data_IF_415520667885
#
_entry.id   IF_415520667885
#
_cell.length_a   1.000
_cell.length_b   1.000
_cell.length_c   1.000
_cell.angle_alpha   90.00
_cell.angle_beta   90.00
_cell.angle_gamma   90.00
#
_symmetry.space_group_name_H-M   'P 1'
#
loop_
_entity.id
_entity.type
_entity.pdbx_description
1 polymer ?
#
# COMPACT_ATOMS: atom_id res chain seq x y z
N UNK A 1 5.90 -13.41 -19.60
CA UNK A 1 6.39 -12.63 -18.54
C UNK A 1 5.39 -11.57 -18.13
N UNK A 2 3.94 -12.46 -17.74
CA UNK A 2 3.25 -11.41 -17.38
C UNK A 2 2.78 -12.17 -15.40
N UNK A 3 3.10 -11.13 -14.79
CA UNK A 3 3.15 -11.31 -12.79
C UNK A 3 2.75 -10.26 -12.50
N UNK A 4 2.45 -9.05 -12.81
CA UNK A 4 1.92 -8.34 -12.47
C UNK A 4 1.19 -7.05 -12.85
N UNK A 5 0.23 -8.23 -12.03
CA UNK A 5 -1.87 -7.89 -11.67
C UNK A 5 -1.81 -6.78 -11.28
N UNK A 6 -1.81 -5.36 -12.19
CA UNK A 6 -2.23 -3.90 -11.39
C UNK A 6 -3.26 -3.58 -9.96
N UNK A 7 -3.50 -4.49 -9.55
CA UNK A 7 -4.57 -4.88 -8.86
C UNK A 7 -3.76 -4.58 -7.26
N UNK A 8 -4.38 -3.43 -6.37
CA UNK A 8 -3.89 -3.40 -5.05
C UNK A 8 -3.89 -4.54 -4.05
N UNK A 9 -3.89 -5.72 -4.74
CA UNK A 9 -3.97 -6.97 -3.48
C UNK A 9 -2.75 -7.84 -4.41
N UNK A 10 -2.70 -7.79 -5.73
CA UNK A 10 -2.62 -8.77 -5.89
C UNK A 10 -0.85 -9.21 -6.28
N UNK A 11 -0.22 -7.87 -5.79
CA UNK A 11 1.12 -8.13 -5.48
C UNK A 11 2.01 -8.96 -4.04
N UNK A 12 3.40 -9.28 -4.23
CA UNK A 12 3.47 -9.97 -3.38
C UNK A 12 3.39 -9.46 -1.57
N UNK A 13 3.64 -8.49 -1.45
CA UNK A 13 4.25 -7.35 -0.51
C UNK A 13 2.29 -7.46 -0.14
N UNK A 14 1.47 -6.98 -0.91
CA UNK A 14 0.08 -6.65 -0.87
C UNK A 14 -0.38 -8.36 0.49
N UNK A 15 0.09 -9.28 -0.35
CA UNK A 15 -0.56 -10.58 -0.66
C UNK A 15 0.15 -10.78 1.53
N UNK A 16 1.08 -10.05 1.27
CA UNK A 16 2.05 -10.67 2.73
C UNK A 16 1.53 -9.84 4.27
N UNK A 17 1.25 -8.56 3.75
CA UNK A 17 0.21 -8.00 4.49
C UNK A 17 -1.40 -8.23 5.07
N UNK A 18 -1.60 -8.88 3.83
CA UNK A 18 -3.22 -9.57 3.55
C UNK A 18 -3.34 -10.63 5.46
N UNK A 19 -1.82 -11.42 4.96
CA UNK A 19 -1.49 -12.82 5.72
C UNK A 19 -0.99 -11.72 7.42
N UNK A 20 -0.10 -11.25 7.36
CA UNK A 20 0.42 -10.61 8.42
C UNK A 20 -1.77 -9.75 9.17
N UNK A 21 -2.50 -9.28 8.41
CA UNK A 21 -3.73 -8.87 9.36
C UNK A 21 -4.32 -9.70 9.13
N UNK A 22 -4.13 -10.85 8.54
CA UNK A 22 -5.22 -12.33 9.06
C UNK A 22 -4.99 -12.43 10.52
N UNK A 23 -3.69 -12.86 10.49
CA UNK A 23 -2.71 -13.35 11.81
C UNK A 23 -2.33 -12.83 13.15
N UNK A 24 -3.29 -11.23 13.26
CA UNK A 24 -3.14 -9.87 13.73
C UNK A 24 -1.29 -10.04 14.50
N UNK A 25 -0.22 -10.03 13.38
CA UNK A 25 1.04 -10.05 13.32
C UNK A 25 1.41 -8.38 12.78
N UNK A 26 0.44 -8.24 12.00
CA UNK A 26 0.65 -6.86 11.96
C UNK A 26 0.86 -6.06 12.43
N UNK A 27 2.04 -5.13 12.86
CA UNK A 27 2.41 -3.94 13.53
C UNK A 27 2.52 -2.36 12.68
N UNK A 28 1.72 -1.71 12.44
CA UNK A 28 1.36 -0.58 11.66
C UNK A 28 2.52 0.48 12.35
N UNK A 29 2.71 0.55 13.78
CA UNK A 29 3.31 1.04 14.05
C UNK A 29 5.03 1.65 13.67
N UNK A 30 5.47 -0.18 13.85
CA UNK A 30 6.71 -0.96 13.17
C UNK A 30 6.74 -0.77 11.89
N UNK A 31 6.05 -0.89 10.97
CA UNK A 31 5.65 -0.40 9.64
C UNK A 31 5.82 0.85 9.29
N UNK A 32 5.28 1.84 9.69
CA UNK A 32 5.26 3.68 9.74
C UNK A 32 7.05 3.83 10.38
N UNK A 33 7.29 3.32 11.13
CA UNK A 33 9.15 3.61 11.65
C UNK A 33 9.91 2.82 10.53
N UNK A 34 9.84 2.07 9.93
CA UNK A 34 10.66 1.06 8.97
C UNK A 34 10.22 2.01 7.50
N UNK A 35 8.88 2.41 7.38
CA UNK A 35 8.90 3.27 6.08
C UNK A 35 9.47 4.85 6.37
N UNK A 36 10.15 5.13 7.37
CA UNK A 36 10.79 6.79 7.27
C UNK A 36 11.47 6.56 7.17
N UNK A 37 12.47 5.90 6.53
CA UNK A 37 13.42 6.12 5.72
C UNK A 37 13.45 6.46 3.81
N UNK A 38 13.76 7.16 3.33
CA UNK A 38 13.98 7.59 1.79
C UNK A 38 15.21 6.57 1.01
N UNK A 39 15.12 5.89 -0.03
CA UNK A 39 13.85 6.01 -0.87
C UNK A 39 13.08 4.86 -0.46
N UNK A 40 11.65 5.44 -0.95
CA UNK A 40 10.62 3.67 -0.77
C UNK A 40 11.08 2.57 -1.64
N UNK A 41 11.14 1.66 -0.51
CA UNK A 41 11.10 0.31 -1.56
C UNK A 41 9.73 -0.33 -2.44
N UNK A 42 10.11 -0.53 -3.38
CA UNK A 42 8.61 -1.48 -4.01
C UNK A 42 8.06 -2.16 -2.97
N UNK A 43 8.70 -3.08 -2.31
CA UNK A 43 7.23 -3.54 -1.34
C UNK A 43 6.98 -3.16 0.17
N UNK A 44 7.26 -2.06 -0.20
CA UNK A 44 6.94 -0.70 0.86
C UNK A 44 5.27 -0.17 0.45
N UNK A 45 5.83 0.71 -0.64
CA UNK A 45 5.33 0.87 -1.50
C UNK A 45 3.74 0.01 -2.44
N UNK A 46 4.18 -0.99 -2.62
CA UNK A 46 3.00 -1.87 -2.94
C UNK A 46 2.36 -1.88 -1.45
N UNK A 47 2.74 -2.39 0.05
CA UNK A 47 1.86 -2.22 1.01
C UNK A 47 1.26 -1.21 1.43
N UNK A 48 1.89 -0.07 1.45
CA UNK A 48 0.76 1.13 1.27
C UNK A 48 -0.10 1.63 -0.01
N UNK A 49 -0.59 1.23 -0.98
CA UNK A 49 -1.33 0.72 -1.92
C UNK A 49 -2.67 0.29 -1.37
N UNK A 50 -1.92 -1.02 -1.25
CA UNK A 50 -2.91 -2.02 -0.39
C UNK A 50 -3.33 -1.54 0.66
N UNK A 51 -3.04 -0.68 1.88
CA UNK A 51 -3.40 -0.36 2.60
C UNK A 51 -3.92 0.87 2.30
N UNK A 52 -3.86 1.38 1.33
CA UNK A 52 -4.95 2.67 1.13
C UNK A 52 -6.37 2.18 0.49
N UNK A 53 -6.19 1.16 -0.31
CA UNK A 53 -7.35 0.62 -0.88
C UNK A 53 -8.17 -0.25 0.12
N UNK A 54 -7.85 -0.70 1.14
CA UNK A 54 -8.51 -1.27 2.33
C UNK A 54 -9.39 -0.25 3.07
N UNK A 55 -8.43 1.40 3.50
CA UNK A 55 -9.06 1.94 3.87
C UNK A 55 -10.42 1.99 3.01
N UNK A 56 -10.69 2.41 1.62
CA UNK A 56 -11.55 2.33 0.68
C UNK A 56 -12.63 1.78 0.93
N UNK A 57 -12.50 0.15 1.15
CA UNK A 57 -13.36 -0.73 1.15
C UNK A 57 -14.63 -0.45 2.18
N UNK A 58 -15.62 -1.07 2.13
CA UNK A 58 -16.82 -0.86 2.86
C UNK A 58 -16.25 -2.05 4.11
N UNK A 59 -16.85 -2.40 5.21
CA UNK A 59 -16.34 -3.32 6.39
C UNK A 59 -17.15 -5.05 5.69
N UNK A 60 -18.43 -5.08 4.69
CA UNK A 60 -18.62 -5.65 4.18
C UNK A 60 -17.68 -6.46 2.99
N UNK A 61 -17.29 -5.38 2.08
CA UNK A 61 -16.00 -5.52 1.05
C UNK A 61 -15.10 -6.00 1.44
N UNK A 62 -14.21 -6.08 3.25
CA UNK A 62 -12.88 -6.14 3.02
C UNK A 62 -12.43 -7.72 3.07
N UNK A 63 -11.60 -8.49 2.52
CA UNK A 63 -10.93 -9.78 2.17
C UNK A 63 -10.86 -10.63 3.69
N UNK A 64 -11.67 -11.69 3.15
CA UNK A 64 -12.14 -12.91 4.33
C UNK A 64 -10.58 -12.37 5.51
N UNK A 65 -11.65 -12.60 6.73
CA UNK A 65 -10.46 -12.63 7.63
C UNK A 65 -9.97 -11.50 8.11
N UNK A 66 -10.04 -10.36 7.29
CA UNK A 66 -9.75 -9.00 7.97
C UNK A 66 -11.00 -8.11 8.43
N UNK A 67 -10.46 -7.76 9.28
CA UNK A 67 -12.00 -7.23 10.17
C UNK A 67 -11.59 -5.60 10.02
N UNK A 68 -12.47 -4.69 10.38
CA UNK A 68 -12.40 -3.19 10.37
C UNK A 68 -11.35 -2.72 11.65
N UNK A 69 -11.88 -3.67 12.71
CA UNK A 69 -10.65 -3.38 13.91
C UNK A 69 -9.49 -3.74 13.81
N UNK A 70 -8.79 -4.40 12.94
CA UNK A 70 -7.22 -4.45 12.96
C UNK A 70 -6.90 -3.30 11.74
N UNK A 71 -7.75 -2.46 11.52
CA UNK A 71 -7.61 -1.33 10.52
C UNK A 71 -7.60 -0.43 11.78
N UNK A 72 -8.47 -0.16 12.31
CA UNK A 72 -8.84 0.89 13.05
C UNK A 72 -7.77 1.96 13.61
N UNK A 73 -6.26 1.55 13.65
CA UNK A 73 -5.24 2.38 14.03
C UNK A 73 -5.20 3.48 12.82
N UNK A 74 -5.29 2.92 11.33
CA UNK A 74 -5.45 2.98 10.09
C UNK A 74 -6.42 4.64 9.71
N UNK A 75 -7.79 4.31 10.29
CA UNK A 75 -8.71 5.47 10.52
C UNK A 75 -8.46 6.51 11.22
N UNK A 76 -7.48 7.00 11.76
CA UNK A 76 -7.11 8.05 12.62
C UNK A 76 -6.80 9.60 12.03
N UNK A 77 -6.79 10.36 11.73
CA UNK A 77 -6.43 11.71 10.44
C UNK A 77 -5.07 11.51 9.80
N UNK A 78 -4.26 10.95 11.56
CA UNK A 78 -2.28 11.27 11.19
C UNK A 78 -1.71 9.84 10.78
N UNK A 79 -2.85 8.88 10.96
CA UNK A 79 -2.08 7.87 9.77
C UNK A 79 -2.95 7.66 8.32
N UNK A 80 -3.96 8.72 8.40
CA UNK A 80 -4.41 8.75 6.65
C UNK A 80 -3.43 10.14 6.41
N UNK A 81 -3.14 10.94 6.86
CA UNK A 81 -2.04 11.76 6.61
C UNK A 81 -0.74 11.45 5.88
N UNK A 82 -0.14 10.24 7.02
CA UNK A 82 0.87 9.90 6.52
C UNK A 82 0.97 9.04 5.52
N UNK A 83 -0.14 7.81 5.19
CA UNK A 83 -0.34 7.29 4.45
C UNK A 83 -0.73 7.61 3.08
N UNK A 84 -1.24 8.92 2.79
CA UNK A 84 -1.28 10.11 1.64
C UNK A 84 0.09 10.71 1.22
N UNK A 85 0.29 11.04 2.26
CA UNK A 85 2.03 11.95 2.37
C UNK A 85 3.22 10.66 1.51
N UNK A 86 3.10 9.40 2.17
CA UNK A 86 4.07 8.36 1.45
C UNK A 86 3.49 7.64 0.25
N UNK A 87 2.16 7.58 -0.19
CA UNK A 87 1.70 7.31 -1.81
C UNK A 87 2.02 7.98 -2.76
N UNK A 88 1.68 9.38 -2.19
CA UNK A 88 2.43 10.54 -2.68
C UNK A 88 3.50 10.61 -3.31
N UNK A 89 4.72 10.47 -2.23
CA UNK A 89 6.06 10.07 -2.30
C UNK A 89 6.62 8.89 -3.27
N UNK A 90 5.44 7.56 -2.82
CA UNK A 90 5.96 6.91 -4.15
C UNK A 90 5.78 7.10 -5.53
N UNK A 91 4.61 7.74 -5.72
CA UNK A 91 4.36 8.37 -7.10
C UNK A 91 5.51 9.40 -7.64
N UNK A 92 6.64 9.82 -7.10
CA UNK A 92 7.85 10.75 -7.70
C UNK A 92 9.00 9.84 -7.53
N UNK A 93 9.70 9.82 -9.06
CA UNK A 93 10.92 9.13 -8.91
C UNK A 93 11.75 9.68 -8.87
N UNK A 94 11.86 10.93 -8.04
CA UNK A 94 13.48 10.87 -7.13
C UNK A 94 13.35 10.59 -5.88
N UNK A 95 12.21 10.16 -5.44
CA UNK A 95 11.94 9.34 -3.93
C UNK A 95 11.51 7.91 -4.00
N UNK A 96 11.51 7.45 -4.75
CA UNK A 96 10.92 5.71 -5.02
C UNK A 96 11.73 5.19 -5.95
N UNK A 97 12.36 4.27 -5.61
CA UNK A 97 12.94 3.21 -6.55
C UNK A 97 11.39 2.04 -7.43
N UNK A 98 10.25 2.07 -6.68
CA UNK A 98 8.98 1.74 -7.63
C UNK A 98 8.89 2.48 -8.57
N UNK A 99 8.91 3.40 -9.00
CA UNK A 99 8.70 4.20 -10.13
C UNK A 99 9.89 3.79 -11.08
N UNK A 100 10.56 4.24 -10.63
CA UNK A 100 11.76 3.84 -11.87
C UNK A 100 11.24 2.13 -12.29
N UNK A 101 11.48 1.63 -11.25
CA UNK A 101 10.73 0.14 -11.43
C UNK A 101 9.39 -0.08 -12.40
N UNK A 102 8.77 0.67 -12.11
CA UNK A 102 7.17 0.44 -13.31
C UNK A 102 7.64 1.50 -14.82
N UNK A 103 8.43 2.47 -14.30
CA UNK A 103 8.96 3.09 -15.77
C UNK A 103 9.32 2.21 -16.79
N UNK A 104 10.16 1.16 -16.28
CA UNK A 104 10.72 0.22 -17.18
C UNK A 104 10.28 -0.95 -17.60
N UNK A 105 8.87 -1.05 -16.99
CA UNK A 105 7.49 -2.32 -17.40
C UNK A 105 6.80 -1.63 -18.20
N UNK A 106 6.97 -0.39 -18.44
CA UNK A 106 5.65 0.42 -19.26
C UNK A 106 4.35 0.76 -18.71
N UNK A 107 3.80 0.58 -17.87
CA UNK A 107 2.63 -0.16 -16.89
C UNK A 107 2.68 1.14 -15.91
N UNK A 108 3.83 1.94 -16.11
CA UNK A 108 3.41 3.21 -15.20
C UNK A 108 2.25 3.87 -14.92
N UNK A 109 1.51 4.50 -15.70
CA UNK A 109 0.56 4.77 -16.23
C UNK A 109 -0.99 3.99 -15.04
N UNK A 110 -0.78 3.32 -15.89
CA UNK A 110 -1.29 2.07 -14.63
C UNK A 110 -1.57 2.45 -13.19
N UNK A 111 -0.51 1.85 -13.00
CA UNK A 111 0.17 1.90 -11.44
C UNK A 111 -0.09 3.52 -10.60
N UNK A 112 0.35 4.43 -11.57
CA UNK A 112 -0.39 5.70 -10.92
C UNK A 112 -1.67 6.08 -10.60
N UNK A 113 -2.60 5.35 -11.19
CA UNK A 113 -3.94 5.22 -11.04
C UNK A 113 -4.27 4.45 -10.32
N UNK A 114 -3.82 3.25 -10.25
CA UNK A 114 -3.84 2.36 -9.32
C UNK A 114 -3.68 3.25 -7.95
N UNK A 115 -2.66 3.58 -7.64
CA UNK A 115 -1.75 4.54 -6.45
C UNK A 115 -2.88 5.97 -6.14
N UNK A 116 -2.76 6.38 -7.01
CA UNK A 116 -4.36 7.43 -7.14
C UNK A 116 -5.69 6.86 -6.53
N UNK A 117 -5.68 6.11 -6.99
CA UNK A 117 -7.28 5.97 -6.58
C UNK A 117 -7.19 5.24 -5.25
N UNK A 118 -6.21 4.74 -4.99
CA UNK A 118 -5.96 3.87 -3.29
C UNK A 118 -5.98 4.98 -2.07
N UNK A 119 -5.61 6.60 -2.58
CA UNK A 119 -5.15 7.31 -1.97
C UNK A 119 -6.29 7.71 -0.81
N UNK A 120 -6.56 7.68 0.78
CA UNK A 120 -7.68 7.58 1.53
C UNK A 120 -8.50 9.39 1.86
#
# INVERSE_FOLDING_TARGET
MGTWDTGPFDNHAARELLASLRDGSFDLKNFQQSCSTEPIDSDDAETMIALGALLKLEADALPEGIYREDLEPLYTPQSKAWLRRRINSAMRPEASSVYALWETTGELEEWLRTAQDSLP
#
